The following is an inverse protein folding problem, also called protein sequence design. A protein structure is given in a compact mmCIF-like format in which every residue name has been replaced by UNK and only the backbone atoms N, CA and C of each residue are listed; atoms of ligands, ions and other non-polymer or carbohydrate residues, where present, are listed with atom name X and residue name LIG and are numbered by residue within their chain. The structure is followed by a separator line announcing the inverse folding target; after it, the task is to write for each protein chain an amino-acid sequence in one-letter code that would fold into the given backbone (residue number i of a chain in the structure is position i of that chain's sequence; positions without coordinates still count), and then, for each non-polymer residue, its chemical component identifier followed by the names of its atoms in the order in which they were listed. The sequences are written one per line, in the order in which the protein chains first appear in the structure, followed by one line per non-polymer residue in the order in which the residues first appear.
data_IF_319711671413
#
_entry.id   IF_319711671413
#
_cell.length_a   1.000
_cell.length_b   1.000
_cell.length_c   1.000
_cell.angle_alpha   90.00
_cell.angle_beta   90.00
_cell.angle_gamma   90.00
#
_symmetry.space_group_name_H-M   'P 1'
#
loop_
_entity.id
_entity.type
_entity.pdbx_description
1 polymer ?
#
# COMPACT_ATOMS: atom_id res chain seq x y z
N UNK A 1 14.35 18.64 -43.85
CA UNK A 1 13.49 19.54 -44.59
C UNK A 1 12.39 19.18 -44.92
N UNK A 2 11.72 17.97 -45.11
CA UNK A 2 10.39 17.50 -45.51
C UNK A 2 9.61 17.66 -44.05
N UNK A 3 10.19 17.85 -42.46
CA UNK A 3 9.20 17.66 -41.63
C UNK A 3 8.61 19.02 -41.24
N UNK A 4 9.51 19.93 -41.81
CA UNK A 4 8.92 21.45 -41.79
C UNK A 4 8.04 22.04 -42.60
N UNK A 5 8.14 21.29 -43.64
CA UNK A 5 7.15 21.43 -44.56
C UNK A 5 5.22 20.84 -44.14
N UNK A 6 5.97 19.73 -43.44
CA UNK A 6 4.21 19.34 -42.94
C UNK A 6 3.58 19.77 -42.17
N UNK A 7 4.37 20.40 -41.19
CA UNK A 7 3.88 21.27 -40.07
C UNK A 7 3.02 22.61 -40.10
N UNK A 8 3.50 23.04 -41.58
CA UNK A 8 3.39 24.73 -41.78
C UNK A 8 1.92 24.61 -42.64
N UNK A 9 1.54 23.15 -43.34
CA UNK A 9 0.49 22.88 -44.11
C UNK A 9 -0.51 22.65 -43.04
N UNK A 10 -0.16 21.81 -42.12
CA UNK A 10 -1.46 21.27 -41.43
C UNK A 10 -1.84 23.02 -40.24
N UNK A 11 -1.08 23.62 -40.30
CA UNK A 11 -0.99 24.83 -39.19
C UNK A 11 -1.53 26.18 -40.02
N UNK A 12 -1.80 26.21 -41.35
CA UNK A 12 -2.92 26.27 -42.33
C UNK A 12 -4.40 26.18 -42.81
N UNK A 13 -4.44 25.23 -42.05
CA UNK A 13 -5.68 24.29 -42.09
C UNK A 13 -6.85 24.54 -41.14
N UNK A 14 -6.17 24.73 -39.79
CA UNK A 14 -6.87 25.18 -38.69
C UNK A 14 -7.39 26.08 -38.37
N UNK A 15 -7.29 27.57 -38.95
CA UNK A 15 -7.94 28.38 -39.31
C UNK A 15 -8.76 28.57 -40.01
N UNK A 16 -10.21 28.62 -39.39
CA UNK A 16 -11.04 29.30 -40.36
C UNK A 16 -11.15 30.32 -39.90
N UNK A 17 -11.33 31.55 -40.75
CA UNK A 17 -11.61 32.86 -40.49
C UNK A 17 -13.22 33.12 -39.91
N UNK A 18 -12.76 34.10 -39.22
CA UNK A 18 -13.02 35.43 -39.74
C UNK A 18 -14.91 35.49 -39.46
N UNK A 19 -15.67 36.73 -38.66
CA UNK A 19 -16.51 37.43 -39.13
C UNK A 19 -18.13 37.34 -38.70
N UNK A 20 -18.61 37.93 -37.01
CA UNK A 20 -19.58 37.66 -37.07
C UNK A 20 -19.96 38.81 -35.98
N UNK A 21 -19.80 40.43 -36.36
CA UNK A 21 -20.36 41.05 -35.36
C UNK A 21 -21.82 41.20 -34.97
N UNK A 22 -22.09 40.72 -34.03
CA UNK A 22 -23.73 40.89 -33.87
C UNK A 22 -23.48 42.38 -32.92
N UNK A 23 -24.38 43.74 -32.68
CA UNK A 23 -24.82 44.77 -32.87
C UNK A 23 -25.39 44.92 -31.68
N UNK A 24 -24.82 45.13 -30.44
CA UNK A 24 -24.98 44.80 -29.20
C UNK A 24 -26.77 44.44 -28.43
N UNK A 25 -26.83 43.65 -27.26
CA UNK A 25 -27.56 44.25 -26.78
C UNK A 25 -27.20 43.74 -25.41
N UNK A 26 -27.55 44.81 -24.44
CA UNK A 26 -26.99 44.34 -22.52
C UNK A 26 -27.32 43.19 -22.12
N UNK A 27 -26.89 42.06 -21.99
CA UNK A 27 -26.65 41.28 -20.91
C UNK A 27 -26.86 41.01 -19.70
N UNK A 28 -27.86 40.99 -18.52
CA UNK A 28 -27.36 41.39 -17.32
C UNK A 28 -26.52 40.44 -16.53
N UNK A 29 -25.84 41.33 -15.91
CA UNK A 29 -24.59 40.68 -14.95
C UNK A 29 -24.97 39.58 -14.05
N UNK A 30 -26.11 38.60 -13.96
CA UNK A 30 -26.66 37.81 -12.93
C UNK A 30 -26.60 35.95 -13.70
N UNK A 31 -26.35 36.48 -14.82
CA UNK A 31 -25.99 34.86 -15.47
C UNK A 31 -24.89 34.07 -15.48
N UNK A 32 -23.61 34.97 -15.08
CA UNK A 32 -22.46 34.09 -15.26
C UNK A 32 -21.66 33.65 -13.48
N UNK A 33 -22.93 34.39 -12.40
CA UNK A 33 -22.03 34.22 -11.24
C UNK A 33 -22.64 32.91 -11.13
N UNK A 34 -24.36 32.38 -11.04
CA UNK A 34 -24.75 31.26 -11.00
C UNK A 34 -24.05 30.18 -11.85
N UNK A 35 -23.60 29.91 -13.39
CA UNK A 35 -23.12 29.13 -13.61
C UNK A 35 -21.40 29.40 -13.10
N UNK A 36 -20.79 29.50 -12.59
CA UNK A 36 -19.52 29.81 -11.85
C UNK A 36 -19.89 29.19 -10.75
N UNK A 37 -20.53 29.77 -9.87
CA UNK A 37 -21.11 29.04 -8.49
C UNK A 37 -20.90 27.28 -8.80
N UNK A 38 -22.25 26.69 -9.62
CA UNK A 38 -22.57 25.47 -10.19
C UNK A 38 -21.16 24.65 -10.60
N UNK A 39 -20.02 25.24 -11.53
CA UNK A 39 -19.25 24.51 -11.15
C UNK A 39 -18.10 24.94 -10.50
N UNK A 40 -18.06 25.40 -9.22
CA UNK A 40 -17.22 25.49 -8.27
C UNK A 40 -17.83 24.51 -7.33
N UNK A 41 -19.05 23.98 -7.03
CA UNK A 41 -19.72 23.14 -6.45
C UNK A 41 -19.58 21.97 -6.90
N UNK A 42 -19.67 21.74 -8.15
CA UNK A 42 -19.32 20.35 -8.83
C UNK A 42 -18.20 20.15 -8.47
N UNK A 43 -17.05 20.86 -8.85
CA UNK A 43 -15.49 20.51 -8.33
C UNK A 43 -15.42 20.29 -6.92
N UNK A 44 -15.93 20.89 -6.09
CA UNK A 44 -15.82 21.11 -4.67
C UNK A 44 -16.65 19.56 -4.52
N UNK A 45 -17.60 19.06 -5.01
CA UNK A 45 -17.86 17.73 -4.78
C UNK A 45 -17.20 16.66 -5.50
N UNK A 46 -16.54 16.88 -6.26
CA UNK A 46 -15.75 15.85 -7.39
C UNK A 46 -14.01 15.65 -6.25
N UNK A 47 -13.76 16.94 -5.81
CA UNK A 47 -12.96 16.77 -5.30
C UNK A 47 -13.26 16.13 -4.08
N UNK A 48 -14.28 16.30 -2.73
CA UNK A 48 -14.52 15.90 -1.71
C UNK A 48 -14.87 14.32 -2.46
N UNK A 49 -15.71 13.43 -3.70
CA UNK A 49 -15.74 12.28 -4.11
C UNK A 49 -14.39 11.68 -4.05
N UNK A 50 -13.26 12.94 -4.68
CA UNK A 50 -12.09 12.10 -4.56
C UNK A 50 -11.34 11.48 -3.07
N UNK A 51 -11.19 12.62 -2.02
CA UNK A 51 -10.85 12.63 -0.69
C UNK A 51 -12.07 11.49 -0.38
N UNK A 52 -12.87 11.57 -0.30
CA UNK A 52 -13.38 10.04 0.46
C UNK A 52 -13.08 8.93 -0.08
N UNK A 53 -12.85 8.73 -1.11
CA UNK A 53 -12.42 6.96 -1.74
C UNK A 53 -10.61 7.32 -1.39
N UNK A 54 -9.98 8.33 -1.27
CA UNK A 54 -8.42 8.03 -0.47
C UNK A 54 -8.95 7.84 0.83
N UNK A 55 -9.55 8.32 1.67
CA UNK A 55 -10.27 7.66 3.26
C UNK A 55 -10.60 6.18 3.03
N UNK A 56 -11.43 5.53 2.21
CA UNK A 56 -11.75 4.13 2.26
C UNK A 56 -10.92 3.94 1.89
N UNK A 57 -10.04 3.54 1.39
CA UNK A 57 -8.45 2.88 0.68
C UNK A 57 -7.61 2.64 1.45
N UNK A 58 -7.74 3.33 2.82
CA UNK A 58 -6.66 3.35 3.71
C UNK A 58 -6.28 2.14 4.82
N UNK A 59 -5.49 1.25 4.19
CA UNK A 59 -5.38 -0.35 5.08
C UNK A 59 -4.32 -0.06 5.60
N UNK A 60 -4.07 -0.85 7.05
CA UNK A 60 -2.89 -0.71 7.49
C UNK A 60 -2.52 -2.44 7.67
N UNK A 61 -1.19 -3.21 7.40
CA UNK A 61 -0.81 -3.95 7.12
C UNK A 61 0.25 -4.71 8.30
N UNK A 62 0.06 -5.28 9.43
CA UNK A 62 1.37 -5.48 10.40
C UNK A 62 1.62 -7.03 10.65
N UNK A 63 2.82 -7.17 9.63
CA UNK A 63 3.71 -8.52 9.85
C UNK A 63 4.33 -8.74 11.12
N UNK A 64 3.86 -9.91 12.38
CA UNK A 64 4.05 -10.08 13.25
C UNK A 64 4.60 -11.39 13.54
N UNK A 65 5.69 -11.46 14.17
CA UNK A 65 6.00 -12.94 14.60
C UNK A 65 5.18 -13.25 16.10
N UNK A 66 4.69 -14.33 14.99
CA UNK A 66 3.28 -15.09 16.29
C UNK A 66 3.93 -15.92 17.22
N UNK A 67 4.94 -16.96 16.48
CA UNK A 67 5.71 -17.93 17.35
C UNK A 67 6.60 -16.97 18.54
N UNK A 68 6.74 -15.96 18.34
CA UNK A 68 7.69 -14.57 19.55
C UNK A 68 6.94 -14.47 20.37
N UNK A 69 5.70 -14.67 20.61
CA UNK A 69 4.65 -14.11 21.28
C UNK A 69 3.81 -12.66 21.09
N UNK A 70 4.46 -12.15 19.68
CA UNK A 70 3.59 -10.52 19.42
C UNK A 70 1.96 -10.88 19.26
N UNK A 71 0.94 -11.89 19.21
CA UNK A 71 0.13 -11.76 18.74
C UNK A 71 -0.86 -10.62 20.03
N UNK A 72 -0.60 -10.95 21.08
CA UNK A 72 -0.75 -9.77 21.94
C UNK A 72 -0.67 -8.37 22.00
N UNK A 73 0.23 -8.14 21.62
CA UNK A 73 0.77 -6.53 21.54
C UNK A 73 0.20 -6.10 19.99
N UNK A 74 0.04 -7.00 19.07
CA UNK A 74 -1.22 -6.65 17.64
C UNK A 74 -2.60 -6.50 18.04
N UNK A 75 -3.25 -7.32 18.98
CA UNK A 75 -4.29 -6.84 19.49
C UNK A 75 -4.36 -5.11 20.70
N UNK A 76 -3.53 -5.29 21.20
CA UNK A 76 -3.20 -4.00 22.04
C UNK A 76 -3.42 -2.77 20.88
N UNK A 77 -2.25 -2.77 20.51
CA UNK A 77 -2.54 -1.72 18.93
C UNK A 77 -3.59 -2.02 18.14
N UNK A 78 -3.72 -2.76 17.74
CA UNK A 78 -5.29 -3.00 17.03
C UNK A 78 -6.12 -1.75 17.07
N UNK A 79 -6.67 -2.21 18.73
CA UNK A 79 -7.90 -1.64 19.13
C UNK A 79 -7.19 -0.06 19.54
N UNK A 80 -5.90 0.11 19.98
CA UNK A 80 -5.76 1.68 19.81
C UNK A 80 -5.64 2.35 18.71
N UNK A 81 -5.10 1.26 17.25
CA UNK A 81 -5.66 2.23 16.20
C UNK A 81 -6.74 2.37 16.00
N UNK A 82 -7.77 1.06 16.26
CA UNK A 82 -9.62 1.69 15.82
C UNK A 82 -9.72 2.97 16.57
N UNK A 83 -9.77 2.63 18.07
CA UNK A 83 -10.06 3.43 18.80
C UNK A 83 -9.50 5.12 18.23
N UNK A 84 -8.16 5.30 18.04
CA UNK A 84 -7.76 6.68 17.64
C UNK A 84 -8.01 7.09 15.82
N UNK A 85 -8.27 6.29 15.27
CA UNK A 85 -8.78 6.46 13.96
C UNK A 85 -10.14 5.26 13.30
N UNK A 86 -11.48 6.33 13.96
CA UNK A 86 -12.44 5.54 13.42
C UNK A 86 -13.01 5.17 11.95
N UNK A 87 -11.91 5.89 11.06
CA UNK A 87 -12.26 5.41 9.80
C UNK A 87 -11.42 4.04 9.35
N UNK A 88 -10.36 3.62 10.01
CA UNK A 88 -9.49 2.32 10.29
C UNK A 88 -9.96 1.27 10.61
N UNK A 89 -11.34 1.43 11.12
CA UNK A 89 -12.11 0.05 11.92
C UNK A 89 -12.18 -0.83 11.32
N UNK A 90 -12.15 -2.17 11.37
CA UNK A 90 -11.80 -3.46 10.10
C UNK A 90 -10.90 -3.36 9.27
N UNK A 91 -10.35 -2.51 9.02
CA UNK A 91 -9.00 -2.38 8.10
C UNK A 91 -7.58 -2.08 8.76
N UNK A 92 -7.45 -3.02 9.90
CA UNK A 92 -5.81 -3.07 10.35
C UNK A 92 -6.03 -4.55 10.60
N UNK A 93 -5.13 -4.82 9.22
CA UNK A 93 -4.87 -6.47 9.15
C UNK A 93 -3.78 -7.09 10.07
N UNK A 94 -3.24 -7.78 10.44
CA UNK A 94 -2.39 -8.84 11.21
C UNK A 94 -2.27 -10.15 10.45
N UNK A 95 -0.80 -10.13 9.87
CA UNK A 95 -0.41 -11.71 9.12
C UNK A 95 1.28 -11.88 9.96
N UNK A 96 0.91 -13.32 10.43
CA UNK A 96 2.09 -13.31 10.55
C UNK A 96 3.43 -13.52 9.29
N UNK A 97 4.61 -13.28 9.38
CA UNK A 97 5.88 -13.24 9.12
C UNK A 97 5.52 -14.77 7.67
N UNK A 98 5.28 -14.21 6.48
CA UNK A 98 5.53 -15.56 5.87
C UNK A 98 7.04 -16.35 5.69
N UNK A 99 6.76 -17.38 6.67
CA UNK A 99 8.04 -18.08 6.51
C UNK A 99 8.48 -18.91 5.45
N UNK A 100 8.33 -18.09 4.25
CA UNK A 100 8.52 -18.55 3.37
C UNK A 100 10.22 -18.20 2.45
N UNK A 101 11.03 -19.12 3.11
CA UNK A 101 11.77 -20.20 2.30
C UNK A 101 12.09 -21.30 2.71
N UNK A 102 11.81 -21.49 4.36
CA UNK A 102 12.27 -22.92 5.35
C UNK A 102 11.80 -24.26 4.32
N UNK A 103 10.81 -24.30 4.09
CA UNK A 103 10.37 -25.15 3.21
C UNK A 103 10.58 -25.32 2.43
N UNK A 104 11.53 -24.82 1.19
CA UNK A 104 12.27 -24.63 0.33
C UNK A 104 13.84 -25.15 0.24
N UNK A 105 14.12 -24.57 1.67
CA UNK A 105 15.70 -24.31 2.47
C UNK A 105 15.79 -25.87 2.63
N UNK A 106 15.17 -26.30 3.71
CA UNK A 106 15.13 -27.54 4.43
C UNK A 106 15.75 -28.82 3.36
N UNK A 107 14.81 -29.25 2.02
CA UNK A 107 14.72 -30.10 0.88
C UNK A 107 16.16 -29.16 0.65
N UNK A 108 16.61 -28.28 0.06
CA UNK A 108 17.86 -27.37 -0.72
C UNK A 108 18.90 -27.68 -0.04
N UNK A 109 19.13 -27.67 1.42
CA UNK A 109 20.27 -28.36 2.48
C UNK A 109 20.13 -29.52 1.96
N UNK A 110 19.43 -30.94 1.88
CA UNK A 110 19.62 -32.21 1.39
C UNK A 110 18.95 -32.61 3.34
N UNK A 111 18.29 -31.75 4.14
CA UNK A 111 17.89 -31.93 5.46
C UNK A 111 16.80 -32.65 5.37
N UNK A 112 17.18 -34.17 5.12
CA UNK A 112 16.03 -34.98 3.99
C UNK A 112 14.76 -35.11 6.04
N UNK A 113 14.07 -35.46 5.90
CA UNK A 113 12.67 -35.80 7.26
C UNK A 113 13.39 -37.07 7.61
N UNK A 114 14.28 -38.24 6.80
CA UNK A 114 15.19 -39.53 7.11
C UNK A 114 16.32 -38.92 8.41
N UNK A 115 16.72 -37.79 7.72
CA UNK A 115 18.06 -37.55 8.77
C UNK A 115 17.76 -36.66 9.57
N UNK A 116 16.70 -35.87 9.68
CA UNK A 116 15.85 -35.67 11.00
C UNK A 116 15.42 -36.58 12.16
N UNK A 117 15.01 -37.72 11.57
CA UNK A 117 14.35 -38.91 12.67
C UNK A 117 15.61 -39.47 13.12
N UNK A 118 16.95 -39.47 12.26
CA UNK A 118 17.76 -40.27 12.71
C UNK A 118 18.47 -39.24 13.50
N UNK A 119 18.82 -37.99 13.66
CA UNK A 119 19.21 -37.30 14.48
C UNK A 119 18.08 -37.14 15.97
N UNK A 120 17.00 -36.95 15.55
CA UNK A 120 16.12 -37.50 17.06
C UNK A 120 16.23 -38.95 17.66
N UNK A 121 16.79 -39.67 17.29
CA UNK A 121 16.93 -40.64 17.73
C UNK A 121 18.68 -40.97 18.14
N UNK A 122 19.05 -39.75 18.13
CA UNK A 122 20.47 -39.24 19.16
C UNK A 122 20.80 -38.21 20.11
N UNK A 123 20.92 -38.81 21.37
CA UNK A 123 20.16 -37.42 22.27
C UNK A 123 21.18 -36.62 22.33
N UNK A 124 22.36 -36.89 22.21
CA UNK A 124 23.58 -35.76 21.40
C UNK A 124 23.28 -35.26 20.11
N UNK A 125 22.90 -35.58 19.06
CA UNK A 125 22.92 -34.95 17.74
C UNK A 125 21.46 -34.37 17.61
N UNK A 126 20.62 -34.86 18.82
CA UNK A 126 18.91 -33.88 18.84
C UNK A 126 19.24 -32.56 19.63
N UNK A 127 20.12 -32.71 20.55
CA UNK A 127 20.64 -31.13 21.54
C UNK A 127 21.32 -30.58 20.58
N UNK A 128 22.50 -31.00 19.40
CA UNK A 128 22.81 -29.60 18.90
C UNK A 128 22.35 -29.45 18.02
N UNK A 129 20.41 -29.84 16.93
CA UNK A 129 20.22 -29.41 16.48
C UNK A 129 18.71 -28.63 16.79
N UNK A 130 18.40 -29.16 18.25
CA UNK A 130 18.03 -27.77 18.94
C UNK A 130 18.45 -26.57 19.08
N UNK A 131 19.52 -26.99 19.60
CA UNK A 131 20.81 -25.33 19.74
C UNK A 131 20.80 -24.60 18.52
N UNK A 132 21.20 -25.43 17.56
CA UNK A 132 21.39 -24.78 16.17
C UNK A 132 20.40 -24.14 15.52
N UNK A 133 19.24 -24.55 15.87
CA UNK A 133 17.94 -23.98 15.37
C UNK A 133 17.70 -22.95 16.05
N UNK A 134 17.51 -22.88 17.75
CA UNK A 134 17.53 -22.03 18.63
C UNK A 134 18.11 -20.61 18.26
N UNK A 135 19.42 -20.88 17.78
CA UNK A 135 20.71 -19.79 17.21
C UNK A 135 19.79 -19.07 15.71
N UNK A 136 19.79 -19.95 15.12
CA UNK A 136 19.17 -19.59 13.61
C UNK A 136 17.84 -18.55 13.83
N UNK A 137 17.28 -19.11 14.02
CA UNK A 137 15.76 -18.50 15.27
C UNK A 137 15.44 -17.29 15.89
N UNK A 138 16.85 -17.16 16.99
CA UNK A 138 17.39 -15.59 17.50
C UNK A 138 17.71 -15.04 16.11
N UNK A 139 18.20 -14.90 15.05
CA UNK A 139 18.83 -14.12 14.16
C UNK A 139 18.00 -13.41 12.95
N UNK A 140 16.15 -14.52 13.07
CA UNK A 140 15.37 -14.41 12.15
C UNK A 140 13.95 -13.34 13.35
N UNK A 141 14.50 -13.49 14.65
CA UNK A 141 13.69 -12.71 15.78
C UNK A 141 14.06 -11.13 15.60
N UNK A 142 15.19 -11.01 15.55
CA UNK A 142 16.21 -9.83 15.57
C UNK A 142 16.35 -9.06 14.67
N UNK A 143 15.63 -9.29 13.26
CA UNK A 143 15.51 -8.25 11.72
C UNK A 143 13.80 -7.72 12.13
N UNK A 144 13.26 -7.89 13.07
CA UNK A 144 12.13 -6.98 13.01
C UNK A 144 11.12 -8.11 13.11
N UNK A 145 10.41 -7.99 14.65
CA UNK A 145 9.24 -8.91 15.01
C UNK A 145 7.83 -8.29 14.75
N UNK A 146 7.86 -7.10 14.52
CA UNK A 146 6.74 -5.74 13.80
C UNK A 146 6.96 -5.20 12.55
N UNK A 147 6.42 -5.50 11.35
CA UNK A 147 6.70 -4.93 10.49
C UNK A 147 5.29 -3.51 10.01
N UNK A 148 4.99 -2.27 10.14
CA UNK A 148 3.63 -2.17 9.51
C UNK A 148 3.73 -1.15 8.23
N UNK A 149 2.81 -1.94 7.47
CA UNK A 149 2.54 -1.48 6.12
C UNK A 149 1.36 -0.57 6.33
N UNK A 150 1.50 0.53 5.55
CA UNK A 150 0.49 1.83 5.14
C UNK A 150 0.27 1.57 3.83
N UNK A 151 -0.84 1.62 3.33
CA UNK A 151 -1.59 1.09 1.64
C UNK A 151 0.12 0.16 0.87
N UNK A 152 0.54 -0.81 1.96
CA UNK A 152 1.32 -1.11 0.94
C UNK A 152 2.97 -1.01 1.25
N UNK A 153 2.94 0.63 2.18
CA UNK A 153 3.93 1.21 1.77
C UNK A 153 4.93 0.62 3.44
N UNK A 154 6.36 0.34 3.30
CA UNK A 154 6.77 0.03 4.44
C UNK A 154 6.83 1.64 5.13
N UNK A 155 6.40 1.88 6.80
CA UNK A 155 6.82 2.58 7.46
C UNK A 155 7.79 2.57 8.24
N UNK A 156 9.50 2.91 8.22
CA UNK A 156 10.53 2.88 9.38
C UNK A 156 9.96 3.23 10.63
N UNK A 157 9.23 4.53 11.00
CA UNK A 157 8.89 5.76 11.61
C UNK A 157 8.45 4.36 12.94
N UNK A 158 7.90 3.60 12.71
CA UNK A 158 7.51 2.36 14.18
C UNK A 158 8.21 1.57 14.40
N UNK A 159 8.90 1.55 15.97
CA UNK A 159 9.91 0.09 16.13
C UNK A 159 9.24 -0.87 17.16
#
# INVERSE_FOLDING_TARGET
MLRVLLTLAIYLIAVPGTLTRPVGVAASPAASVFEADAKVNEAAEAAARHLQRNIADDEVRVLFCTACGYHQNFAQMKQYLEETYPHLVDRVYGVNYDVEPYQKLLPALGVDMTLLRWALDNRVAAFVVVVAMGMAASKLTASGAFEIYFNGMFNPAWP
#
